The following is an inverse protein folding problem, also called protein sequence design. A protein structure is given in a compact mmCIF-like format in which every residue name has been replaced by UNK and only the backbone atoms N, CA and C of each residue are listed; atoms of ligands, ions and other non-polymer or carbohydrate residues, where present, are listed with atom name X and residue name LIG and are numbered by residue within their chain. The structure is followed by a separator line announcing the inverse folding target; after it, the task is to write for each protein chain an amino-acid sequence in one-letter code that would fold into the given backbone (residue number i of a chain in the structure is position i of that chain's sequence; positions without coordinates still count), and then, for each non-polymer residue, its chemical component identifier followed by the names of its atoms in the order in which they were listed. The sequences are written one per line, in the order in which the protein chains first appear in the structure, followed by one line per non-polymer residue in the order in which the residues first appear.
data_IF_120676961563
#
_entry.id   IF_120676961563
#
_cell.length_a   1.000
_cell.length_b   1.000
_cell.length_c   1.000
_cell.angle_alpha   90.00
_cell.angle_beta   90.00
_cell.angle_gamma   90.00
#
_symmetry.space_group_name_H-M   'P 1'
#
loop_
_entity.id
_entity.type
_entity.pdbx_description
1 polymer ?
#
# COMPACT_ATOMS: atom_id res chain seq x y z
N UNK A 1 -15.04 -8.43 9.58
CA UNK A 1 -13.12 -8.62 9.31
C UNK A 1 -12.77 -8.23 8.08
N UNK A 2 -14.14 -8.40 6.74
CA UNK A 2 -13.70 -8.36 5.40
C UNK A 2 -13.64 -6.20 5.40
N UNK A 3 -14.28 -5.42 6.50
CA UNK A 3 -13.57 -3.94 5.94
C UNK A 3 -12.43 -3.92 6.47
N UNK A 4 -11.94 -4.46 7.57
CA UNK A 4 -10.89 -3.87 8.21
C UNK A 4 -9.72 -4.66 7.31
N UNK A 5 -9.91 -5.97 6.52
CA UNK A 5 -8.79 -6.38 6.03
C UNK A 5 -8.89 -5.06 4.23
N UNK A 6 -9.99 -4.84 4.44
CA UNK A 6 -9.94 -3.88 2.76
C UNK A 6 -9.02 -2.76 2.99
N UNK A 7 -9.04 -2.22 4.23
CA UNK A 7 -8.28 -0.98 4.53
C UNK A 7 -7.00 -1.18 4.75
N UNK A 8 -6.35 -1.90 5.27
CA UNK A 8 -4.88 -2.68 5.82
C UNK A 8 -4.48 -2.87 4.41
N UNK A 9 -4.77 -3.67 3.75
CA UNK A 9 -4.79 -4.25 2.24
C UNK A 9 -4.37 -2.93 1.52
N UNK A 10 -5.47 -1.80 1.22
CA UNK A 10 -5.23 -0.02 0.72
C UNK A 10 -4.07 0.48 1.16
N UNK A 11 -3.73 0.38 2.65
CA UNK A 11 -2.90 1.07 3.12
C UNK A 11 -1.67 0.15 2.88
N UNK A 12 -1.06 -0.75 2.86
CA UNK A 12 -0.33 -1.42 2.28
C UNK A 12 0.25 -1.15 0.85
N UNK A 13 -0.90 -1.60 -0.11
CA UNK A 13 -0.51 -1.04 -1.31
C UNK A 13 -0.30 0.62 -1.78
N UNK A 14 -0.77 1.81 -0.89
CA UNK A 14 -0.29 2.94 -0.68
C UNK A 14 0.59 3.28 -0.08
N UNK A 15 1.38 2.51 0.58
CA UNK A 15 2.50 2.59 1.09
C UNK A 15 2.96 3.02 2.42
N UNK A 16 1.48 3.49 2.80
CA UNK A 16 1.16 3.52 4.89
C UNK A 16 1.47 2.37 5.74
N UNK A 17 2.89 1.71 5.37
CA UNK A 17 3.07 0.48 5.81
C UNK A 17 3.49 0.96 7.52
N UNK A 18 3.03 1.95 8.24
CA UNK A 18 3.01 2.14 9.62
C UNK A 18 1.50 2.10 10.47
N UNK A 19 0.65 1.41 8.97
CA UNK A 19 -1.07 1.56 9.19
C UNK A 19 -1.18 0.77 10.33
N UNK A 20 -1.72 1.55 11.30
CA UNK A 20 -2.57 -0.04 12.12
C UNK A 20 -4.18 1.05 12.61
N UNK A 21 -4.96 -0.37 12.94
CA UNK A 21 -6.13 0.47 14.17
C UNK A 21 -5.62 0.50 15.22
N UNK A 22 -6.09 1.83 16.08
CA UNK A 22 -6.25 1.86 16.77
C UNK A 22 -7.32 1.66 17.83
N UNK A 23 -8.44 1.65 17.09
CA UNK A 23 -10.02 1.55 17.82
C UNK A 23 -10.63 0.30 16.72
N UNK A 24 -11.11 -0.72 17.38
CA UNK A 24 -11.74 -1.96 16.47
C UNK A 24 -12.69 -2.57 17.16
N UNK A 25 -14.09 -1.72 17.59
CA UNK A 25 -15.13 -1.81 18.40
C UNK A 25 -16.52 -2.14 17.90
N UNK A 26 -17.32 -3.60 18.07
CA UNK A 26 -18.63 -3.51 17.49
C UNK A 26 -19.70 -2.94 19.09
N UNK A 27 -20.52 -2.54 18.97
CA UNK A 27 -21.34 -1.88 19.49
C UNK A 27 -22.55 -2.34 19.37
N UNK A 28 -23.06 -3.69 19.86
CA UNK A 28 -24.40 -4.26 19.46
C UNK A 28 -25.66 -3.85 20.47
N UNK A 29 -26.85 -3.53 19.85
CA UNK A 29 -27.98 -2.98 20.54
C UNK A 29 -29.22 -3.61 20.18
N UNK A 30 -29.36 -4.98 20.82
CA UNK A 30 -30.44 -5.61 20.23
C UNK A 30 -32.09 -5.41 20.79
N UNK A 31 -31.69 -4.29 21.48
CA UNK A 31 -33.39 -3.87 21.62
C UNK A 31 -33.52 -3.22 20.44
N UNK A 32 -32.71 -2.21 19.76
CA UNK A 32 -33.33 -1.83 18.41
C UNK A 32 -32.63 -2.50 16.81
N UNK A 33 -32.32 -3.87 17.29
CA UNK A 33 -31.74 -5.14 16.33
C UNK A 33 -30.45 -3.92 15.51
N UNK A 34 -29.83 -3.40 16.06
CA UNK A 34 -28.77 -2.13 15.68
C UNK A 34 -27.23 -3.36 15.92
N UNK A 35 -26.14 -2.65 15.27
CA UNK A 35 -24.91 -2.93 15.49
C UNK A 35 -23.84 -1.62 15.00
N UNK A 36 -23.61 -1.06 15.82
CA UNK A 36 -22.33 0.69 15.47
C UNK A 36 -21.13 -0.80 15.28
N UNK A 37 -20.56 -0.14 14.32
CA UNK A 37 -19.18 -0.48 14.22
C UNK A 37 -18.16 0.82 14.11
N UNK A 38 -16.89 0.91 15.34
CA UNK A 38 -16.13 1.82 15.21
C UNK A 38 -14.96 1.25 14.77
N UNK A 39 -14.29 1.63 13.72
CA UNK A 39 -13.11 1.63 13.24
C UNK A 39 -12.40 2.98 13.24
N UNK A 40 -10.92 2.89 14.01
CA UNK A 40 -10.19 3.90 13.75
C UNK A 40 -8.92 3.38 13.31
N UNK A 41 -8.55 4.17 11.71
CA UNK A 41 -7.17 3.83 11.43
C UNK A 41 -6.49 5.34 11.40
N UNK A 42 -5.23 4.57 12.09
CA UNK A 42 -3.75 5.70 12.13
C UNK A 42 -3.09 4.97 11.08
N UNK A 43 -3.38 5.82 9.52
CA UNK A 43 -2.20 5.36 8.44
C UNK A 43 -0.83 5.94 8.94
N UNK A 44 -0.33 6.59 9.81
CA UNK A 44 1.12 7.01 9.63
C UNK A 44 1.71 7.77 8.25
N UNK A 45 2.73 7.71 8.38
CA UNK A 45 3.38 8.59 6.82
C UNK A 45 3.15 7.65 5.49
N UNK A 46 3.11 8.45 4.66
CA UNK A 46 2.99 7.75 3.49
C UNK A 46 4.49 7.56 3.02
N UNK A 47 5.06 6.21 2.75
CA UNK A 47 6.58 5.96 2.45
C UNK A 47 6.42 6.56 0.70
N UNK A 48 7.67 6.72 0.48
CA UNK A 48 7.82 7.29 -1.04
C UNK A 48 9.12 6.02 -1.52
N UNK A 49 9.35 6.04 -2.98
CA UNK A 49 9.95 5.59 -3.68
C UNK A 49 11.48 5.81 -3.09
N UNK A 50 12.79 4.92 -2.56
CA UNK A 50 14.33 5.31 -2.63
C UNK A 50 14.91 5.50 -4.08
N UNK A 51 15.92 5.25 -3.96
CA UNK A 51 17.24 5.67 -4.90
C UNK A 51 16.93 3.62 -5.90
N UNK A 52 16.84 4.30 -6.89
CA UNK A 52 16.63 2.32 -7.52
C UNK A 52 17.84 1.87 -8.11
N UNK A 53 18.60 1.04 -7.92
CA UNK A 53 19.73 0.07 -7.97
C UNK A 53 19.46 -1.13 -8.91
N UNK A 54 19.60 -1.30 -10.11
CA UNK A 54 19.49 -2.16 -11.16
C UNK A 54 20.81 -3.25 -11.03
N UNK A 55 21.09 -4.72 -10.56
CA UNK A 55 22.42 -4.81 -11.18
C UNK A 55 22.37 -5.37 -12.49
N UNK A 56 23.81 -5.57 -12.97
CA UNK A 56 24.41 -5.33 -14.00
C UNK A 56 24.79 -6.75 -14.30
N UNK A 57 23.55 -7.91 -14.50
CA UNK A 57 24.00 -8.59 -14.09
C UNK A 57 23.23 -9.41 -15.68
N UNK A 58 23.42 -8.93 -16.61
CA UNK A 58 22.53 -9.46 -17.78
C UNK A 58 21.20 -8.74 -18.05
N UNK A 59 20.99 -7.73 -17.91
CA UNK A 59 19.67 -6.70 -18.39
C UNK A 59 19.91 -6.56 -19.68
N UNK A 60 19.45 -6.42 -20.64
CA UNK A 60 19.57 -5.86 -21.88
C UNK A 60 19.71 -4.51 -21.83
N UNK A 61 20.71 -3.49 -21.98
CA UNK A 61 20.58 -2.10 -21.91
C UNK A 61 19.13 -0.99 -22.64
N UNK A 62 18.94 -1.81 -23.59
CA UNK A 62 18.21 -1.53 -24.06
C UNK A 62 16.21 -1.04 -23.47
N UNK A 63 16.36 -2.59 -22.61
CA UNK A 63 15.21 -1.98 -21.98
C UNK A 63 15.12 -1.45 -20.91
N UNK A 64 16.66 -1.21 -20.26
CA UNK A 64 16.63 -0.04 -18.91
C UNK A 64 15.78 1.37 -19.65
N UNK A 65 16.33 2.07 -20.69
CA UNK A 65 15.85 3.36 -20.97
C UNK A 65 14.68 3.58 -21.18
N UNK A 66 13.88 2.95 -21.17
CA UNK A 66 12.38 2.62 -21.46
C UNK A 66 11.29 2.91 -19.98
N UNK A 67 11.95 2.68 -18.68
CA UNK A 67 11.06 2.53 -17.60
C UNK A 67 11.17 3.50 -16.53
N UNK A 68 10.19 4.29 -16.54
CA UNK A 68 10.28 5.17 -15.41
C UNK A 68 9.14 5.19 -15.11
N UNK A 69 8.63 3.73 -14.35
CA UNK A 69 7.08 3.89 -13.80
C UNK A 69 7.50 4.39 -12.40
N UNK A 70 8.38 4.96 -11.92
CA UNK A 70 8.55 5.99 -10.56
C UNK A 70 9.79 6.40 -10.50
N UNK A 71 9.96 7.54 -9.97
CA UNK A 71 11.22 8.23 -9.51
C UNK A 71 11.14 8.31 -8.18
N UNK A 72 12.63 8.70 -7.90
CA UNK A 72 12.92 8.90 -6.53
C UNK A 72 12.03 9.91 -5.46
N UNK A 73 11.77 9.62 -4.72
CA UNK A 73 11.07 10.52 -3.99
C UNK A 73 8.92 10.78 -4.14
N UNK A 74 8.60 10.33 -5.76
CA UNK A 74 7.08 9.35 -5.85
C UNK A 74 6.83 8.83 -4.74
N UNK A 75 5.65 9.04 -4.30
CA UNK A 75 4.72 8.16 -3.36
C UNK A 75 4.44 6.41 -4.33
N UNK A 76 5.10 5.73 -2.66
CA UNK A 76 5.11 4.35 -2.98
C UNK A 76 3.71 3.85 -3.66
N UNK A 77 3.47 3.17 -4.61
CA UNK A 77 1.94 2.08 -5.03
C UNK A 77 3.05 0.50 -5.38
N UNK A 78 2.41 -0.41 -4.97
CA UNK A 78 2.74 -1.31 -5.10
C UNK A 78 2.18 -1.84 -6.86
N UNK A 79 1.47 -1.55 -7.39
CA UNK A 79 1.29 -1.72 -8.63
C UNK A 79 2.54 -1.32 -9.60
N UNK A 80 2.50 -0.01 -9.94
CA UNK A 80 4.19 0.83 -10.17
C UNK A 80 5.03 0.05 -10.05
N UNK A 81 5.06 -1.08 -8.89
CA UNK A 81 6.44 -1.80 -8.38
C UNK A 81 6.08 -3.24 -8.90
N UNK A 82 5.26 -3.45 -9.35
CA UNK A 82 5.03 -4.60 -9.98
C UNK A 82 4.92 -4.61 -11.95
N UNK A 83 4.67 -3.16 -12.40
CA UNK A 83 4.76 -2.50 -13.05
C UNK A 83 6.20 -2.71 -13.78
N UNK A 84 7.27 -2.06 -13.25
CA UNK A 84 8.34 -2.29 -13.28
C UNK A 84 9.35 -3.44 -13.35
N UNK A 85 8.47 -4.34 -12.32
CA UNK A 85 9.07 -6.11 -12.57
C UNK A 85 9.02 -6.77 -13.64
N UNK A 86 7.43 -5.98 -14.55
CA UNK A 86 6.77 -7.03 -15.63
C UNK A 86 7.44 -6.44 -16.82
N UNK A 87 8.19 -5.22 -17.05
CA UNK A 87 9.05 -4.26 -17.78
C UNK A 87 10.23 -4.96 -17.98
N UNK A 88 11.13 -5.14 -17.00
CA UNK A 88 12.20 -6.15 -16.76
C UNK A 88 12.18 -7.41 -17.47
#
# INVERSE_FOLDING_TARGET
DQTKRAIFSLAKRKGYFDGRFVESKIEVIPSENIANIHLHFSSGPRYKFGAISIPDDGVEPARIEKIPTFKQGDDFDTIKLGELQSDL
#
